data_IF_691465627322
#
_entry.id   IF_691465627322
#
_cell.length_a   1.000
_cell.length_b   1.000
_cell.length_c   1.000
_cell.angle_alpha   90.00
_cell.angle_beta   90.00
_cell.angle_gamma   90.00
#
_symmetry.space_group_name_H-M   'P 1'
#
loop_
_entity.id
_entity.type
_entity.pdbx_description
1 polymer ?
#
# COMPACT_ATOMS: atom_id res chain seq x y z
N UNK A 1 14.46 -8.66 -31.01
CA UNK A 1 14.22 -8.19 -29.96
C UNK A 1 14.61 -6.72 -29.74
N UNK A 2 13.81 -5.71 -29.34
CA UNK A 2 13.96 -4.29 -29.29
C UNK A 2 15.39 -4.48 -28.36
N UNK A 3 16.09 -3.48 -28.89
CA UNK A 3 17.64 -2.65 -28.13
C UNK A 3 17.84 -2.04 -26.78
N UNK A 4 17.58 -2.73 -25.76
CA UNK A 4 17.27 -1.37 -24.67
C UNK A 4 18.30 -0.42 -24.11
N UNK A 5 19.80 -0.94 -24.98
CA UNK A 5 20.48 -0.06 -24.69
C UNK A 5 20.50 1.65 -24.88
N UNK A 6 19.55 1.60 -26.31
CA UNK A 6 18.68 3.29 -26.25
C UNK A 6 16.95 2.93 -26.28
N UNK A 7 16.81 3.41 -25.06
CA UNK A 7 15.41 3.99 -24.78
C UNK A 7 14.44 4.44 -26.05
N UNK A 8 14.65 5.16 -26.62
CA UNK A 8 14.06 6.14 -27.47
C UNK A 8 14.18 5.09 -28.76
N UNK A 9 15.28 4.51 -29.19
CA UNK A 9 15.44 3.32 -30.24
C UNK A 9 14.70 2.36 -30.39
N UNK A 10 14.27 1.54 -28.67
CA UNK A 10 13.34 0.34 -28.56
C UNK A 10 11.94 0.70 -28.93
N UNK A 11 11.53 2.25 -28.91
CA UNK A 11 10.42 1.96 -28.77
C UNK A 11 9.61 3.09 -30.14
N UNK A 12 11.06 3.30 -31.47
CA UNK A 12 10.58 4.22 -32.80
C UNK A 12 9.30 3.70 -32.91
N UNK A 13 9.43 2.10 -33.08
CA UNK A 13 7.61 1.33 -33.72
C UNK A 13 6.52 1.77 -32.90
N UNK A 14 6.40 2.45 -32.04
CA UNK A 14 5.31 2.43 -30.91
C UNK A 14 5.28 4.33 -30.90
N UNK A 15 5.76 4.79 -31.50
CA UNK A 15 5.82 6.60 -31.87
C UNK A 15 4.18 6.73 -32.40
N UNK A 16 3.71 6.60 -32.88
CA UNK A 16 2.03 7.14 -33.67
C UNK A 16 0.92 6.26 -32.78
N UNK A 17 1.14 4.77 -32.08
CA UNK A 17 0.47 4.45 -31.03
C UNK A 17 0.88 5.07 -29.79
N UNK A 18 1.76 5.95 -29.44
CA UNK A 18 1.75 6.90 -28.13
C UNK A 18 1.17 7.91 -28.61
N UNK A 19 1.25 8.48 -29.61
CA UNK A 19 1.00 9.80 -30.00
C UNK A 19 -0.57 9.67 -29.73
N UNK A 20 -1.32 9.12 -30.36
CA UNK A 20 -2.92 8.70 -30.10
C UNK A 20 -3.38 8.68 -28.87
N UNK A 21 -2.58 7.52 -27.57
CA UNK A 21 -3.09 7.72 -26.35
C UNK A 21 -2.58 9.20 -25.73
N UNK A 22 -1.55 9.29 -25.79
CA UNK A 22 -1.31 10.91 -24.58
C UNK A 22 -2.64 11.97 -25.50
N UNK A 23 -2.92 11.78 -26.72
CA UNK A 23 -4.01 12.82 -27.01
C UNK A 23 -5.47 12.31 -26.58
N UNK A 24 -5.65 11.31 -26.25
CA UNK A 24 -7.07 10.85 -25.56
C UNK A 24 -6.96 10.48 -24.70
N UNK A 25 -6.00 10.15 -23.74
CA UNK A 25 -5.81 10.00 -22.13
C UNK A 25 -6.36 10.46 -21.38
N UNK A 26 -8.09 10.07 -21.08
CA UNK A 26 -8.88 10.93 -19.72
C UNK A 26 -8.11 11.70 -18.92
N UNK A 27 -7.31 10.57 -17.91
CA UNK A 27 -6.51 10.27 -16.43
C UNK A 27 -5.50 12.16 -16.87
N UNK A 28 -4.36 11.38 -18.15
CA UNK A 28 -3.42 12.53 -18.26
C UNK A 28 -3.66 14.49 -18.48
N UNK A 29 -5.51 14.01 -19.13
CA UNK A 29 -5.64 15.29 -19.60
C UNK A 29 -5.93 15.97 -18.30
N UNK A 30 -6.70 14.93 -17.27
CA UNK A 30 -7.29 15.72 -16.47
C UNK A 30 -6.45 16.17 -15.23
N UNK A 31 -5.03 15.21 -15.32
CA UNK A 31 -3.46 15.93 -14.44
C UNK A 31 -3.08 17.06 -15.28
N UNK A 32 -3.36 17.40 -16.49
CA UNK A 32 -2.07 18.35 -17.37
C UNK A 32 -3.45 19.54 -17.67
N UNK A 33 -4.98 19.76 -17.32
CA UNK A 33 -5.53 20.57 -17.31
C UNK A 33 -5.93 22.05 -16.25
N UNK A 34 -4.75 22.76 -16.48
CA UNK A 34 -4.93 23.94 -15.32
C UNK A 34 -3.67 24.59 -15.87
N UNK A 35 -4.44 25.75 -15.51
CA UNK A 35 -3.53 27.35 -15.95
C UNK A 35 -2.24 27.40 -15.16
N UNK A 36 -1.89 26.65 -14.32
CA UNK A 36 -0.65 26.95 -13.66
C UNK A 36 0.32 26.15 -14.28
N UNK A 37 0.30 25.43 -15.31
CA UNK A 37 1.13 25.26 -16.82
C UNK A 37 0.89 26.23 -17.64
N UNK A 38 1.43 27.31 -17.27
CA UNK A 38 1.57 28.47 -18.02
C UNK A 38 2.64 28.08 -19.43
N UNK A 39 3.80 27.57 -19.32
CA UNK A 39 4.40 27.15 -19.91
C UNK A 39 5.37 25.99 -20.41
N UNK A 40 5.31 24.98 -21.59
CA UNK A 40 5.72 24.01 -21.56
C UNK A 40 6.88 23.18 -20.45
N UNK A 41 6.30 21.97 -20.14
CA UNK A 41 7.28 21.42 -19.15
C UNK A 41 7.85 20.12 -20.10
N UNK A 42 8.92 19.39 -19.96
CA UNK A 42 9.35 18.69 -20.91
C UNK A 42 10.34 17.56 -19.80
N UNK A 43 9.92 16.15 -19.87
CA UNK A 43 10.72 15.28 -18.97
C UNK A 43 11.00 13.93 -19.66
N UNK A 44 12.04 13.37 -19.38
CA UNK A 44 12.72 12.15 -20.36
C UNK A 44 12.38 10.88 -19.52
N UNK A 45 12.88 9.40 -20.21
CA UNK A 45 12.82 8.58 -20.15
C UNK A 45 14.11 7.99 -21.24
N UNK A 46 15.15 7.71 -20.16
CA UNK A 46 16.41 7.23 -20.87
C UNK A 46 16.99 5.89 -20.31
N UNK A 47 17.59 5.16 -21.02
CA UNK A 47 18.18 4.14 -20.65
C UNK A 47 20.19 4.66 -20.20
N UNK A 48 20.50 3.80 -19.26
CA UNK A 48 21.72 4.83 -18.61
C UNK A 48 22.82 4.40 -20.06
N UNK A 49 22.66 3.96 -20.80
CA UNK A 49 24.05 3.68 -21.91
C UNK A 49 23.82 4.63 -22.93
N UNK A 50 23.10 5.39 -22.95
CA UNK A 50 22.39 6.59 -23.80
C UNK A 50 21.69 7.86 -23.58
N UNK A 51 22.09 8.88 -24.59
CA UNK A 51 21.64 10.61 -24.35
C UNK A 51 20.72 10.86 -24.82
N UNK A 52 20.17 9.57 -25.81
CA UNK A 52 19.01 9.62 -26.76
C UNK A 52 18.14 9.15 -25.77
N UNK A 53 17.05 10.05 -25.66
CA UNK A 53 15.68 9.81 -24.57
C UNK A 53 14.45 10.34 -25.58
N UNK A 54 13.37 9.49 -25.03
CA UNK A 54 12.06 9.57 -25.48
C UNK A 54 11.69 10.66 -24.06
N UNK A 55 11.49 12.54 -24.75
CA UNK A 55 11.22 13.40 -24.48
C UNK A 55 9.67 13.45 -24.00
N UNK A 56 8.77 13.64 -23.18
CA UNK A 56 7.72 14.13 -22.89
C UNK A 56 7.44 15.43 -22.44
N UNK A 57 6.61 16.30 -23.69
CA UNK A 57 6.73 17.64 -23.30
C UNK A 57 5.11 17.63 -23.06
N UNK A 58 4.99 18.42 -21.37
CA UNK A 58 3.42 18.68 -21.48
C UNK A 58 2.98 20.47 -21.80
N UNK A 59 1.95 20.18 -22.02
CA UNK A 59 1.28 21.73 -21.92
C UNK A 59 0.39 21.77 -21.52
N UNK A 60 -1.02 22.94 -21.23
CA UNK A 60 -1.70 22.72 -20.27
C UNK A 60 -2.80 22.27 -21.10
N UNK A 61 -3.40 21.03 -20.61
CA UNK A 61 -4.43 20.15 -20.94
C UNK A 61 -3.88 19.59 -22.59
N UNK A 62 -2.58 18.99 -22.60
CA UNK A 62 -2.20 17.77 -23.39
C UNK A 62 -0.49 17.46 -23.17
N UNK A 63 -0.11 16.54 -23.42
CA UNK A 63 1.52 16.26 -23.54
C UNK A 63 1.58 15.77 -25.09
N UNK A 64 3.16 15.55 -25.67
CA UNK A 64 3.34 15.03 -26.91
C UNK A 64 4.57 14.26 -26.48
N UNK A 65 5.08 13.43 -27.30
CA UNK A 65 6.32 12.26 -27.20
C UNK A 65 7.10 13.17 -28.52
N UNK A 66 8.40 13.02 -28.61
CA UNK A 66 9.52 12.79 -29.60
C UNK A 66 10.77 12.40 -28.58
N UNK A 67 11.59 12.01 -29.83
CA UNK A 67 12.47 11.73 -29.81
C UNK A 67 14.33 12.66 -29.11
N UNK A 68 14.85 12.72 -28.25
CA UNK A 68 16.15 13.57 -27.94
C UNK A 68 16.66 13.53 -27.53
N UNK A 69 17.93 14.14 -26.64
CA UNK A 69 18.88 14.21 -26.09
C UNK A 69 17.90 14.57 -24.67
N UNK A 70 18.29 13.97 -23.44
CA UNK A 70 17.83 14.09 -22.25
C UNK A 70 18.24 15.22 -21.36
N UNK A 71 19.49 16.00 -22.01
CA UNK A 71 19.70 16.94 -21.61
C UNK A 71 18.62 18.28 -21.98
N UNK A 72 17.48 18.26 -22.85
CA UNK A 72 16.70 19.44 -23.51
C UNK A 72 15.27 18.97 -22.32
N UNK A 73 15.48 17.62 -21.44
CA UNK A 73 14.52 18.10 -20.22
C UNK A 73 14.88 18.60 -18.92
N UNK A 74 13.84 18.84 -17.97
CA UNK A 74 14.12 19.02 -16.72
C UNK A 74 15.07 18.45 -16.07
N UNK A 75 14.17 16.99 -15.96
CA UNK A 75 14.65 15.71 -15.46
C UNK A 75 14.39 14.47 -16.06
N UNK A 76 15.57 13.55 -15.86
CA UNK A 76 15.42 12.13 -17.02
C UNK A 76 14.85 11.22 -15.69
N UNK A 77 14.14 10.42 -15.95
CA UNK A 77 13.90 8.81 -15.55
C UNK A 77 14.70 7.89 -16.24
N UNK A 78 16.14 7.74 -15.45
CA UNK A 78 17.04 6.40 -15.97
C UNK A 78 16.89 5.24 -15.58
N UNK A 79 16.94 4.26 -16.62
CA UNK A 79 17.11 2.86 -16.13
C UNK A 79 18.23 1.79 -16.76
N UNK A 80 18.57 0.59 -16.19
CA UNK A 80 19.53 0.24 -17.08
C UNK A 80 18.93 -0.83 -17.64
N UNK A 81 19.64 -1.33 -18.98
CA UNK A 81 18.96 -1.75 -20.62
C UNK A 81 18.01 -2.84 -19.80
N UNK A 82 18.96 -3.60 -18.55
CA UNK A 82 17.58 -5.51 -18.78
C UNK A 82 16.59 -4.46 -17.58
N UNK A 83 16.16 -3.75 -16.96
CA UNK A 83 15.22 -3.13 -16.44
C UNK A 83 13.89 -2.98 -17.28
N UNK A 84 14.82 -2.02 -18.26
CA UNK A 84 13.85 -1.56 -19.21
C UNK A 84 12.80 -3.15 -20.13
N UNK A 85 13.91 -3.79 -20.27
CA UNK A 85 13.45 -5.17 -21.09
C UNK A 85 12.47 -5.77 -19.90
N UNK A 86 12.47 -5.71 -18.94
CA UNK A 86 11.48 -6.56 -17.83
C UNK A 86 10.31 -5.88 -17.83
N UNK A 87 10.25 -4.12 -17.51
CA UNK A 87 9.17 -3.30 -17.58
C UNK A 87 8.31 -3.15 -18.75
N UNK A 88 9.12 -3.61 -20.36
CA UNK A 88 8.37 -4.06 -21.05
C UNK A 88 8.10 -5.45 -21.51
N UNK A 89 7.56 -6.28 -20.61
CA UNK A 89 6.83 -7.19 -20.95
C UNK A 89 5.51 -7.03 -21.03
N UNK A 90 5.03 -7.61 -21.49
CA UNK A 90 3.47 -7.46 -21.62
C UNK A 90 2.34 -7.47 -20.36
N UNK A 91 2.94 -8.47 -18.83
CA UNK A 91 2.33 -8.63 -17.65
C UNK A 91 4.18 -8.58 -17.09
N UNK A 92 4.85 -7.30 -16.54
CA UNK A 92 6.17 -7.44 -16.32
C UNK A 92 5.75 -8.10 -14.65
N UNK A 93 6.99 -8.90 -14.75
CA UNK A 93 7.19 -9.79 -13.21
C UNK A 93 6.98 -8.93 -11.77
N UNK A 94 7.13 -9.32 -10.61
CA UNK A 94 7.50 -8.34 -9.31
C UNK A 94 9.43 -8.35 -9.69
N UNK A 95 9.81 -7.44 -9.32
CA UNK A 95 9.61 -5.87 -8.94
C UNK A 95 9.32 -5.10 -10.00
N UNK A 96 9.74 -5.16 -11.45
CA UNK A 96 9.43 -4.29 -12.54
C UNK A 96 8.00 -3.70 -13.08
N UNK A 97 6.94 -3.83 -12.45
CA UNK A 97 5.76 -3.10 -12.37
C UNK A 97 5.72 -2.05 -12.30
N UNK A 98 6.69 -1.31 -11.82
CA UNK A 98 6.73 -0.22 -11.55
C UNK A 98 8.53 0.65 -11.85
N UNK A 99 8.40 1.75 -12.33
CA UNK A 99 9.71 2.83 -11.84
C UNK A 99 9.96 2.43 -10.88
N UNK A 100 10.03 2.68 -9.81
CA UNK A 100 10.13 2.73 -7.80
C UNK A 100 10.32 0.96 -7.78
N UNK A 101 10.00 0.28 -8.33
CA UNK A 101 10.52 -1.39 -7.75
C UNK A 101 11.21 -1.98 -8.51
N UNK A 102 11.58 -1.31 -9.67
CA UNK A 102 12.80 -1.69 -10.30
C UNK A 102 14.38 -1.55 -9.24
N UNK A 103 13.83 -0.71 -8.19
CA UNK A 103 15.49 -0.49 -7.33
C UNK A 103 16.82 0.06 -7.62
N UNK A 104 17.57 -1.22 -8.09
CA UNK A 104 18.59 -1.13 -8.38
C UNK A 104 18.82 -1.14 -9.72
N UNK A 105 20.23 -0.05 -10.12
CA UNK A 105 20.00 0.43 -11.52
C UNK A 105 18.93 1.34 -12.23
N UNK A 106 17.75 2.10 -11.15
CA UNK A 106 17.52 3.19 -11.41
C UNK A 106 18.03 4.34 -11.19
N UNK A 107 17.62 5.88 -12.18
CA UNK A 107 18.32 7.04 -11.08
C UNK A 107 17.35 8.09 -11.82
N UNK A 108 16.54 8.70 -10.85
CA UNK A 108 16.38 10.49 -11.27
C UNK A 108 17.50 10.81 -11.66
N UNK A 109 17.21 11.79 -12.75
CA UNK A 109 18.52 13.17 -13.00
C UNK A 109 18.10 14.82 -13.07
N UNK A 110 18.91 15.27 -12.95
CA UNK A 110 18.12 16.84 -13.18
C UNK A 110 17.18 17.28 -11.85
N UNK A 111 16.45 18.09 -11.92
CA UNK A 111 15.28 18.83 -10.78
C UNK A 111 14.46 17.88 -10.23
N UNK A 112 14.69 17.21 -8.98
CA UNK A 112 14.36 16.48 -7.89
C UNK A 112 13.01 17.14 -7.91
N UNK A 113 12.59 18.18 -7.50
CA UNK A 113 11.68 18.90 -7.39
C UNK A 113 10.37 19.14 -8.52
N UNK A 114 10.68 19.01 -9.46
CA UNK A 114 10.41 19.08 -11.02
C UNK A 114 9.67 17.66 -11.16
N UNK A 115 10.54 16.61 -10.60
CA UNK A 115 9.88 15.46 -10.92
C UNK A 115 9.09 14.94 -9.71
N UNK A 116 9.15 15.72 -8.06
CA UNK A 116 7.92 15.21 -7.60
C UNK A 116 7.00 16.21 -8.07
N UNK A 117 6.78 17.07 -8.15
CA UNK A 117 5.98 17.75 -8.39
C UNK A 117 4.76 17.39 -9.99
N UNK A 118 5.95 16.30 -10.73
CA UNK A 118 5.23 16.12 -11.96
C UNK A 118 4.75 14.72 -11.98
N UNK A 119 4.65 14.01 -11.10
CA UNK A 119 4.70 12.45 -10.57
C UNK A 119 3.74 11.67 -11.30
N UNK A 120 2.46 12.54 -10.86
CA UNK A 120 1.15 11.58 -11.17
C UNK A 120 1.41 12.22 -12.93
N UNK A 121 2.19 12.96 -13.79
CA UNK A 121 2.05 13.23 -15.32
C UNK A 121 2.98 12.03 -15.56
N UNK A 122 4.43 12.22 -15.41
CA UNK A 122 5.12 11.51 -15.76
C UNK A 122 4.75 10.01 -15.47
N UNK A 123 4.55 9.40 -14.29
CA UNK A 123 4.00 8.00 -14.24
C UNK A 123 2.67 7.66 -15.07
N UNK A 124 1.96 8.21 -15.34
CA UNK A 124 0.90 8.34 -16.27
C UNK A 124 1.29 7.85 -17.77
N UNK A 125 2.11 8.78 -18.07
CA UNK A 125 2.76 8.88 -19.24
C UNK A 125 3.43 7.27 -19.79
N UNK A 126 4.09 7.09 -18.69
CA UNK A 126 5.19 6.03 -18.92
C UNK A 126 4.50 4.71 -19.20
N UNK A 127 2.93 4.49 -18.03
CA UNK A 127 2.31 3.53 -18.57
C UNK A 127 1.56 3.63 -20.03
N UNK A 128 1.61 4.69 -20.95
CA UNK A 128 0.87 4.55 -21.87
C UNK A 128 1.49 4.52 -22.99
N UNK A 129 3.24 4.77 -22.29
CA UNK A 129 4.56 4.37 -23.31
C UNK A 129 4.44 2.46 -23.48
N UNK A 130 4.38 2.16 -22.07
CA UNK A 130 4.14 0.24 -21.94
C UNK A 130 2.96 -0.05 -22.98
N UNK A 131 1.78 1.03 -22.74
CA UNK A 131 0.73 0.29 -23.29
C UNK A 131 0.93 0.46 -24.96
N UNK A 132 1.46 1.40 -25.44
CA UNK A 132 1.53 1.83 -27.14
C UNK A 132 2.93 0.74 -27.50
N UNK A 133 3.15 0.40 -27.03
CA UNK A 133 4.56 -1.05 -27.04
C UNK A 133 3.91 -1.95 -27.05
N UNK A 134 3.27 -2.67 -25.34
CA UNK A 134 3.09 -3.79 -25.12
C UNK A 134 1.85 -3.98 -25.37
N UNK A 135 0.79 -3.42 -25.88
CA UNK A 135 -0.74 -3.27 -25.60
C UNK A 135 -1.33 -3.22 -23.98
N UNK A 136 -2.18 -2.47 -23.65
CA UNK A 136 -2.83 -2.49 -22.49
C UNK A 136 -2.65 -3.97 -21.64
N UNK A 137 -2.23 -3.91 -20.27
CA UNK A 137 -2.62 -4.72 -19.75
C UNK A 137 -3.93 -5.69 -19.21
N UNK A 138 -4.23 -6.48 -19.18
CA UNK A 138 -5.37 -7.05 -18.92
C UNK A 138 -5.31 -7.07 -17.75
N UNK A 139 -6.71 -6.38 -16.71
CA UNK A 139 -7.00 -5.99 -15.51
C UNK A 139 -8.16 -7.04 -15.40
N UNK A 140 -8.00 -7.70 -14.04
CA UNK A 140 -9.47 -8.37 -13.50
C UNK A 140 -10.10 -7.34 -13.13
N UNK A 141 -11.35 -8.30 -12.89
CA UNK A 141 -12.83 -7.34 -12.78
C UNK A 141 -13.08 -7.28 -11.35
N UNK A 142 -13.99 -6.32 -10.98
CA UNK A 142 -14.20 -5.82 -9.72
C UNK A 142 -15.43 -5.48 -9.98
N UNK A 143 -16.77 -6.53 -9.50
CA UNK A 143 -17.97 -6.07 -9.05
C UNK A 143 -18.43 -5.19 -8.46
N UNK A 144 -19.49 -3.81 -8.78
CA UNK A 144 -19.81 -2.86 -8.18
C UNK A 144 -21.26 -3.42 -7.89
N UNK A 145 -21.69 -3.50 -6.05
CA UNK A 145 -22.55 -3.75 -5.87
C UNK A 145 -23.78 -2.32 -5.75
N UNK A 146 -24.76 -2.58 -5.61
CA UNK A 146 -25.85 -1.43 -5.68
C UNK A 146 -26.00 -0.85 -4.37
N UNK A 147 -25.65 -2.16 -3.31
CA UNK A 147 -26.33 -2.31 -1.91
C UNK A 147 -24.86 -2.97 -1.21
N UNK A 148 -24.25 -2.20 -0.20
CA UNK A 148 -23.29 -2.61 0.84
C UNK A 148 -23.95 -3.36 1.90
N UNK A 149 -23.01 -3.65 2.72
CA UNK A 149 -23.36 -4.57 3.88
C UNK A 149 -22.18 -3.83 4.76
N UNK A 150 -22.26 -2.58 5.10
CA UNK A 150 -21.57 -1.63 6.05
C UNK A 150 -21.97 -0.71 6.49
N UNK A 151 -22.17 -0.98 7.82
CA UNK A 151 -22.24 0.23 9.11
C UNK A 151 -21.44 1.11 9.66
N UNK A 152 -21.28 2.64 9.37
CA UNK A 152 -20.31 3.40 10.40
C UNK A 152 -21.01 3.98 11.47
N UNK A 153 -19.84 3.92 12.43
CA UNK A 153 -20.18 4.10 13.92
C UNK A 153 -19.03 5.55 14.43
N UNK A 154 -19.48 6.32 15.46
CA UNK A 154 -18.12 6.78 15.79
C UNK A 154 -18.50 6.35 17.50
N UNK A 155 -17.29 6.50 18.13
CA UNK A 155 -16.85 5.85 19.57
C UNK A 155 -15.88 7.28 20.18
N UNK A 156 -15.97 7.36 21.08
CA UNK A 156 -15.14 8.47 22.14
C UNK A 156 -14.11 7.15 22.82
N UNK A 157 -12.50 7.56 22.27
CA UNK A 157 -11.86 6.69 23.24
C UNK A 157 -10.58 7.40 23.72
N UNK A 158 -10.52 7.00 25.18
CA UNK A 158 -9.09 7.44 26.03
C UNK A 158 -8.34 6.64 25.28
N UNK A 159 -7.38 7.26 24.00
CA UNK A 159 -6.30 6.60 23.47
C UNK A 159 -5.10 6.67 24.30
N UNK A 160 -3.84 5.94 24.80
CA UNK A 160 -2.64 6.26 25.09
C UNK A 160 -2.00 7.49 24.32
N UNK A 161 -1.45 8.16 24.70
CA UNK A 161 -0.97 9.45 23.79
C UNK A 161 -1.42 10.52 23.22
N UNK A 162 -2.74 10.37 22.23
CA UNK A 162 -3.84 11.39 22.13
C UNK A 162 -5.03 11.67 22.81
N UNK A 163 -5.04 11.17 23.76
CA UNK A 163 -5.92 11.24 24.93
C UNK A 163 -7.33 11.05 24.10
N UNK A 164 -8.28 11.60 25.01
CA UNK A 164 -10.14 11.20 24.54
C UNK A 164 -9.62 11.91 22.87
N UNK A 165 -10.25 10.85 21.71
CA UNK A 165 -10.38 11.41 20.56
C UNK A 165 -11.88 10.27 20.15
N UNK A 166 -12.97 11.19 19.42
CA UNK A 166 -12.98 10.61 18.56
C UNK A 166 -12.78 9.83 17.49
N UNK A 167 -13.26 8.72 17.37
CA UNK A 167 -12.96 7.43 16.56
C UNK A 167 -14.43 6.86 15.72
N UNK A 168 -13.99 7.41 14.42
CA UNK A 168 -14.73 6.42 13.04
C UNK A 168 -14.08 4.44 12.90
N UNK A 169 -15.58 4.19 13.20
CA UNK A 169 -15.40 3.02 12.74
C UNK A 169 -16.25 1.96 12.02
N UNK A 170 -16.02 0.88 11.43
CA UNK A 170 -17.16 0.72 10.83
C UNK A 170 -17.15 -0.57 10.98
N UNK A 171 -18.44 -1.76 10.82
CA UNK A 171 -18.97 -2.94 10.62
C UNK A 171 -19.30 -3.81 9.97
N UNK A 172 -19.26 -5.18 9.84
CA UNK A 172 -19.81 -5.75 8.91
C UNK A 172 -19.61 -7.22 8.88
N UNK A 173 -21.08 -8.23 8.76
CA UNK A 173 -21.09 -9.32 8.83
C UNK A 173 -21.53 -9.75 10.36
N UNK A 174 -22.18 -10.78 10.66
CA UNK A 174 -22.73 -11.75 11.82
C UNK A 174 -22.12 -12.83 11.86
N UNK A 175 -21.00 -13.43 11.73
CA UNK A 175 -20.42 -14.37 12.21
C UNK A 175 -19.16 -14.67 13.41
N UNK A 176 -19.19 -15.61 14.57
CA UNK A 176 -18.49 -15.78 15.05
C UNK A 176 -17.59 -14.77 15.58
N UNK A 177 -16.58 -15.14 14.61
CA UNK A 177 -15.01 -14.64 14.91
C UNK A 177 -14.99 -13.53 14.98
N UNK A 178 -14.63 -12.35 16.00
CA UNK A 178 -14.54 -11.32 15.56
C UNK A 178 -13.15 -10.55 15.21
N UNK A 179 -13.02 -10.08 14.15
CA UNK A 179 -11.65 -9.15 13.70
C UNK A 179 -11.96 -7.59 13.36
N UNK A 180 -10.51 -7.26 13.43
CA UNK A 180 -10.47 -5.34 13.53
C UNK A 180 -9.22 -5.56 12.19
N UNK A 181 -9.99 -4.95 11.48
CA UNK A 181 -8.73 -4.08 10.40
C UNK A 181 -8.15 -3.00 10.81
N UNK A 182 -6.84 -3.38 10.58
CA UNK A 182 -6.20 -1.62 10.55
C UNK A 182 -5.32 -1.45 9.27
N UNK A 183 -5.90 -0.32 8.76
CA UNK A 183 -5.79 0.17 7.32
C UNK A 183 -3.99 0.77 7.37
N UNK A 184 -3.45 0.89 5.63
CA UNK A 184 -1.93 1.27 5.91
C UNK A 184 -1.95 2.65 6.12
N UNK A 185 -0.61 3.19 6.17
CA UNK A 185 -0.43 4.86 6.45
C UNK A 185 -0.90 5.68 5.13
N UNK A 186 -1.40 6.71 5.70
CA UNK A 186 -2.03 7.39 5.23
C UNK A 186 -3.35 7.72 4.44
N UNK A 187 -4.00 6.69 5.11
CA UNK A 187 -5.66 6.08 4.59
C UNK A 187 -6.24 5.81 5.49
N UNK A 188 -7.49 5.08 5.43
CA UNK A 188 -8.21 4.98 5.89
C UNK A 188 -9.32 3.04 5.92
N UNK A 189 -10.35 3.11 6.43
CA UNK A 189 -10.86 2.01 7.15
C UNK A 189 -11.82 1.65 5.36
N UNK A 190 -12.23 2.51 4.24
CA UNK A 190 -12.28 1.94 3.13
C UNK A 190 -11.29 0.77 2.36
N UNK A 191 -10.06 0.86 2.74
CA UNK A 191 -9.50 -0.15 2.07
C UNK A 191 -9.76 -1.70 2.63
N UNK A 192 -10.90 -1.76 3.40
CA UNK A 192 -11.01 -2.73 3.42
C UNK A 192 -12.77 -3.14 3.09
N UNK A 193 -13.41 -2.31 2.76
CA UNK A 193 -14.57 -2.35 1.88
C UNK A 193 -14.96 -3.67 1.40
N UNK A 194 -14.19 -4.12 0.39
CA UNK A 194 -14.26 -5.49 -0.27
C UNK A 194 -14.21 -6.72 0.23
N UNK A 195 -13.56 -6.53 1.13
CA UNK A 195 -13.24 -7.79 2.38
C UNK A 195 -14.63 -7.84 3.29
N UNK A 196 -15.23 -6.55 3.62
CA UNK A 196 -16.17 -6.19 4.59
C UNK A 196 -17.70 -6.28 3.71
N UNK A 197 -17.56 -6.31 2.27
CA UNK A 197 -18.93 -6.67 1.66
C UNK A 197 -18.40 -8.49 1.36
N UNK A 198 -18.15 -9.11 1.45
CA UNK A 198 -17.35 -10.80 0.90
C UNK A 198 -18.67 -11.46 1.59
N UNK A 199 -19.39 -12.55 1.11
CA UNK A 199 -20.39 -12.74 1.79
C UNK A 199 -19.48 -14.12 2.50
N UNK A 200 -18.76 -14.89 2.03
CA UNK A 200 -17.73 -15.92 2.48
C UNK A 200 -17.27 -14.86 4.31
N UNK A 201 -16.91 -13.87 4.37
CA UNK A 201 -16.18 -13.29 5.49
C UNK A 201 -17.12 -13.06 6.34
N UNK A 202 -18.43 -12.40 5.71
CA UNK A 202 -19.61 -11.64 6.70
C UNK A 202 -20.50 -13.20 7.37
N UNK A 203 -20.28 -13.95 6.43
CA UNK A 203 -21.13 -15.32 7.38
C UNK A 203 -19.99 -15.99 8.28
N UNK A 204 -18.63 -15.85 7.92
CA UNK A 204 -17.61 -16.54 9.46
C UNK A 204 -17.56 -15.29 10.39
N UNK A 205 -17.24 -14.09 10.02
CA UNK A 205 -16.51 -13.32 10.94
C UNK A 205 -17.72 -11.92 11.31
N UNK A 206 -17.60 -11.38 12.48
CA UNK A 206 -18.51 -10.20 12.84
C UNK A 206 -16.74 -9.01 12.76
N UNK A 207 -16.65 -8.05 11.51
CA UNK A 207 -15.55 -7.47 11.18
C UNK A 207 -15.78 -6.16 11.63
N UNK A 208 -15.06 -5.54 11.73
CA UNK A 208 -14.57 -3.93 12.59
C UNK A 208 -13.62 -3.36 11.68
N UNK A 209 -13.37 -2.57 11.17
CA UNK A 209 -12.22 -1.04 10.92
C UNK A 209 -12.50 -0.23 11.18
N UNK A 210 -11.37 0.65 12.06
CA UNK A 210 -11.39 1.93 12.57
C UNK A 210 -10.29 2.62 12.03
N UNK A 211 -10.68 3.94 11.71
CA UNK A 211 -9.89 5.48 11.38
C UNK A 211 -8.86 5.54 12.41
N UNK A 212 -7.70 5.42 12.31
CA UNK A 212 -6.90 5.93 13.41
C UNK A 212 -6.81 7.77 13.71
N UNK A 213 -6.23 8.08 14.64
CA UNK A 213 -6.67 9.95 14.69
C UNK A 213 -5.56 10.31 13.85
N UNK A 214 -7.28 11.00 13.63
CA UNK A 214 -6.53 12.13 12.20
C UNK A 214 -6.52 11.65 10.59
N UNK A 215 -7.22 10.45 10.62
CA UNK A 215 -7.93 9.52 9.92
C UNK A 215 -9.01 9.58 9.21
N UNK A 216 -9.04 9.55 7.69
CA UNK A 216 -10.82 9.20 7.25
C UNK A 216 -11.82 10.18 7.65
N UNK A 217 -12.53 9.88 8.90
CA UNK A 217 -13.74 10.30 9.86
C UNK A 217 -13.24 10.24 11.35
N UNK A 218 -12.13 9.52 11.56
CA UNK A 218 -11.55 9.98 12.36
C UNK A 218 -10.87 11.94 13.16
N UNK A 219 -11.61 11.86 13.73
CA UNK A 219 -11.35 13.30 14.89
C UNK A 219 -9.57 13.62 14.60
N UNK A 220 -8.69 15.10 14.93
CA UNK A 220 -7.35 14.72 15.28
C UNK A 220 -7.44 14.48 16.40
N UNK A 221 -6.18 13.75 16.93
CA UNK A 221 -6.00 13.68 18.31
C UNK A 221 -6.25 15.42 18.90
N UNK A 222 -6.40 15.58 19.78
CA UNK A 222 -6.45 16.83 20.99
C UNK A 222 -4.75 17.41 21.65
N UNK A 223 -4.06 16.36 21.29
CA UNK A 223 -3.22 16.74 21.76
C UNK A 223 -1.51 16.74 20.85
N UNK A 224 -2.19 16.54 19.51
CA UNK A 224 -1.61 17.10 18.59
C UNK A 224 -1.83 18.11 17.64
N UNK A 225 -0.89 19.44 17.22
CA UNK A 225 -1.19 20.77 16.20
C UNK A 225 -0.92 19.81 14.69
N UNK A 226 -1.61 21.05 14.44
CA UNK A 226 -1.71 20.04 12.94
C UNK A 226 -0.38 19.96 11.96
N UNK A 227 0.05 18.74 11.44
CA UNK A 227 1.48 18.99 10.90
C UNK A 227 2.79 18.37 11.73
N UNK A 228 2.44 18.00 13.40
CA UNK A 228 3.33 17.03 14.28
C UNK A 228 2.43 15.77 14.23
N UNK A 229 1.58 15.27 13.70
CA UNK A 229 1.14 13.65 13.72
C UNK A 229 2.34 13.16 13.57
N UNK A 230 2.18 11.95 14.70
CA UNK A 230 3.18 11.09 13.97
C UNK A 230 2.62 9.80 15.00
N UNK A 231 3.04 8.69 14.43
CA UNK A 231 2.48 7.29 15.06
C UNK A 231 3.64 6.97 16.11
N UNK A 232 3.22 6.39 17.16
CA UNK A 232 4.67 5.81 17.75
C UNK A 232 4.00 3.97 18.24
N UNK A 233 4.57 2.99 18.46
CA UNK A 233 4.02 1.79 18.76
C UNK A 233 3.24 1.97 20.46
N UNK A 234 3.59 2.61 21.09
CA UNK A 234 2.37 2.88 22.13
C UNK A 234 1.59 3.43 21.72
N UNK A 235 1.26 4.69 20.91
CA UNK A 235 -0.02 5.06 20.61
C UNK A 235 -0.60 4.23 19.95
N UNK A 236 -0.28 3.32 18.88
CA UNK A 236 -0.83 2.22 18.15
C UNK A 236 -1.20 1.13 18.45
N UNK A 237 -0.53 0.68 19.61
CA UNK A 237 -0.88 -0.17 20.06
C UNK A 237 -2.33 -0.44 21.09
N UNK A 238 -1.80 1.07 22.02
CA UNK A 238 -2.64 1.70 22.80
C UNK A 238 -4.15 2.02 22.36
N UNK A 239 -4.11 2.63 21.18
CA UNK A 239 -5.63 2.81 20.46
C UNK A 239 -6.34 0.92 19.73
N UNK A 240 -5.60 0.36 19.73
CA UNK A 240 -5.93 -1.04 19.06
C UNK A 240 -6.54 -1.40 20.66
N UNK A 241 -5.59 -1.02 21.86
CA UNK A 241 -6.62 -1.91 22.86
C UNK A 241 -7.60 -1.33 23.76
N UNK A 242 -7.94 0.03 23.21
CA UNK A 242 -8.34 0.54 24.03
C UNK A 242 -9.84 0.94 23.12
N UNK A 243 -9.95 0.24 21.91
CA UNK A 243 -11.28 0.13 20.70
C UNK A 243 -11.16 -1.28 21.12
N UNK A 244 -10.56 -2.68 21.03
CA UNK A 244 -11.00 -3.16 21.67
C UNK A 244 -11.76 -3.71 22.65
N UNK A 245 -11.06 -2.61 23.90
CA UNK A 245 -11.56 -3.00 25.42
C UNK A 245 -13.35 -2.47 25.38
N UNK A 246 -13.43 -0.99 24.69
CA UNK A 246 -14.75 -0.23 24.57
C UNK A 246 -15.19 -0.81 23.69
N UNK A 247 -15.41 -1.64 23.15
CA UNK A 247 -16.31 -2.25 22.09
C UNK A 247 -16.98 -3.64 22.72
N UNK A 248 -15.87 -4.30 23.92
CA UNK A 248 -16.31 -5.71 24.53
C UNK A 248 -15.78 -6.55 23.49
N UNK A 249 -14.69 -6.37 22.41
CA UNK A 249 -14.22 -7.19 21.42
C UNK A 249 -13.55 -8.64 22.55
N UNK A 250 -13.75 -10.07 22.54
CA UNK A 250 -13.19 -11.26 22.95
C UNK A 250 -12.10 -11.60 22.01
N UNK A 251 -11.13 -11.88 22.23
CA UNK A 251 -9.77 -12.28 21.70
C UNK A 251 -10.40 -12.16 20.11
N UNK A 252 -10.46 -11.06 19.35
CA UNK A 252 -10.71 -10.68 17.90
C UNK A 252 -9.29 -11.17 17.68
N UNK A 253 -9.34 -11.42 16.07
CA UNK A 253 -7.94 -11.31 15.06
C UNK A 253 -7.51 -9.54 14.94
N UNK A 254 -6.53 -9.45 15.32
CA UNK A 254 -6.02 -8.16 14.66
C UNK A 254 -5.78 -8.52 13.03
N UNK A 255 -5.56 -7.93 12.31
CA UNK A 255 -5.45 -7.76 10.62
C UNK A 255 -4.74 -6.66 9.92
N UNK A 256 -3.72 -6.44 9.61
CA UNK A 256 -3.43 -4.93 8.87
C UNK A 256 -2.59 -4.97 8.26
N UNK A 257 -1.76 -4.29 6.98
CA UNK A 257 -1.26 -4.45 5.87
C UNK A 257 -0.04 -3.26 6.53
N UNK A 258 0.97 -3.05 5.81
CA UNK A 258 2.15 -2.31 5.60
C UNK A 258 2.21 -1.91 7.37
N UNK A 259 2.39 -0.77 7.53
CA UNK A 259 3.05 -0.75 8.90
C UNK A 259 1.62 -1.07 9.73
N UNK A 260 0.46 -1.39 9.38
CA UNK A 260 -0.26 -2.13 10.37
C UNK A 260 0.10 -3.79 10.54
N UNK A 261 0.59 -4.14 9.49
CA UNK A 261 1.33 -5.56 9.47
C UNK A 261 2.33 -5.67 10.52
N UNK A 262 3.35 -4.26 10.85
CA UNK A 262 4.37 -4.09 11.92
C UNK A 262 3.43 -3.74 13.41
N UNK A 263 2.16 -3.12 13.50
CA UNK A 263 1.51 -2.90 14.39
C UNK A 263 0.92 -4.17 15.18
N UNK A 264 0.47 -5.63 13.88
CA UNK A 264 0.11 -6.86 14.35
C UNK A 264 1.17 -7.34 15.01
N UNK A 265 2.38 -7.16 14.94
CA UNK A 265 3.37 -8.32 15.19
C UNK A 265 3.61 -7.34 16.91
N UNK A 266 3.84 -6.31 16.92
CA UNK A 266 3.53 -5.52 18.27
C UNK A 266 2.58 -5.91 18.88
N UNK A 267 1.38 -5.64 18.73
CA UNK A 267 0.17 -6.40 19.14
C UNK A 267 0.48 -7.57 19.74
N UNK A 268 0.80 -8.38 19.26
CA UNK A 268 1.05 -10.34 19.54
C UNK A 268 2.23 -9.89 20.56
N UNK A 269 3.63 -9.04 20.56
CA UNK A 269 4.57 -9.07 21.55
C UNK A 269 4.23 -8.97 22.82
N UNK A 270 2.78 -7.89 22.54
CA UNK A 270 2.26 -7.13 23.83
C UNK A 270 0.94 -7.24 23.94
N UNK A 271 1.01 -8.96 23.91
CA UNK A 271 -0.49 -9.32 23.60
C UNK A 271 -1.54 -9.36 24.79
N UNK A 272 -0.97 -9.06 26.35
CA UNK A 272 -1.61 -8.95 27.34
C UNK A 272 -2.08 -7.61 27.72
N UNK A 273 -2.23 -6.66 27.04
CA UNK A 273 -2.62 -5.34 26.41
C UNK A 273 -3.57 -4.99 25.95
N UNK A 274 -3.40 -6.23 24.70
CA UNK A 274 -4.96 -5.91 23.55
C UNK A 274 -5.75 -7.09 24.35
N UNK A 275 -5.59 -8.41 24.49
CA UNK A 275 -6.40 -9.32 24.65
C UNK A 275 -6.75 -10.17 23.19
N UNK A 276 -5.52 -9.73 22.15
CA UNK A 276 -6.07 -10.58 20.64
C UNK A 276 -6.00 -12.25 20.78
N UNK A 277 -6.90 -12.46 19.95
CA UNK A 277 -7.05 -14.20 19.68
C UNK A 277 -6.09 -15.03 18.96
N UNK A 278 -5.22 -14.05 17.95
CA UNK A 278 -4.49 -13.98 17.40
C UNK A 278 -4.10 -12.73 16.39
N UNK A 279 -3.19 -12.77 15.14
CA UNK A 279 -2.98 -11.69 14.54
C UNK A 279 -2.48 -12.34 13.17
N UNK A 280 -3.21 -11.59 12.09
CA UNK A 280 -2.80 -12.14 10.30
C UNK A 280 -1.49 -10.42 9.89
N UNK A 281 -0.73 -10.33 10.23
CA UNK A 281 -0.04 -9.02 9.52
C UNK A 281 -0.16 -9.36 8.32
N UNK A 282 -0.33 -8.97 7.38
CA UNK A 282 -0.32 -8.36 5.83
C UNK A 282 0.64 -7.51 5.67
N UNK A 283 1.62 -7.69 4.46
CA UNK A 283 2.55 -7.19 3.99
C UNK A 283 3.72 -6.41 5.49
N UNK A 284 3.55 -7.36 6.07
CA UNK A 284 4.70 -6.53 7.21
C UNK A 284 6.05 -7.80 7.72
N UNK A 285 6.90 -6.69 8.08
CA UNK A 285 8.25 -7.61 8.67
C UNK A 285 8.59 -6.76 10.23
N UNK A 286 9.72 -8.23 10.76
CA UNK A 286 9.60 -7.57 12.49
C UNK A 286 10.77 -5.83 12.23
N UNK A 287 11.34 -5.91 10.98
CA UNK A 287 11.98 -4.70 10.88
C UNK A 287 12.08 -3.96 9.44
N UNK A 288 11.77 -2.71 9.09
CA UNK A 288 11.72 -2.02 7.63
C UNK A 288 12.39 -0.61 7.64
N UNK A 289 13.18 -0.70 6.75
CA UNK A 289 13.79 1.37 7.10
C UNK A 289 14.32 1.11 5.60
N UNK A 290 13.43 2.07 4.87
CA UNK A 290 13.65 2.79 3.53
C UNK A 290 14.24 3.86 3.41
N UNK A 291 14.84 4.68 2.27
CA UNK A 291 15.77 6.24 2.49
C UNK A 291 14.43 6.42 2.01
N UNK A 292 13.96 7.81 2.67
CA UNK A 292 12.82 8.58 2.45
C UNK A 292 13.17 9.90 1.90
N UNK A 293 12.64 10.53 1.15
CA UNK A 293 12.39 12.02 0.68
C UNK A 293 11.54 12.71 1.72
N UNK A 294 11.72 14.05 2.11
CA UNK A 294 10.73 14.50 2.28
C UNK A 294 9.69 15.41 1.67
N UNK A 295 9.54 14.65 -0.03
CA UNK A 295 8.46 15.27 -0.90
C UNK A 295 6.70 14.95 0.02
N UNK A 296 6.80 13.79 0.64
CA UNK A 296 5.16 13.20 1.52
C UNK A 296 5.27 14.52 2.33
N UNK A 297 6.19 15.21 3.19
CA UNK A 297 5.35 16.94 3.74
C UNK A 297 5.85 18.07 3.19
N UNK A 298 6.39 17.87 2.01
CA UNK A 298 7.50 19.49 1.74
C UNK A 298 6.21 20.18 1.11
N UNK A 299 6.40 21.47 1.47
CA UNK A 299 5.03 22.82 1.06
C UNK A 299 5.66 23.15 -0.56
N UNK A 300 6.64 22.57 -0.53
CA UNK A 300 6.48 22.47 -2.06
C UNK A 300 6.23 21.51 -3.10
N UNK A 301 5.62 20.39 -2.76
CA UNK A 301 4.96 18.90 -3.05
C UNK A 301 3.47 18.97 -2.69
N UNK A 302 3.00 18.72 -3.71
CA UNK A 302 1.47 18.84 -3.65
C UNK A 302 0.84 17.52 -3.13
N UNK A 303 1.11 16.90 -1.91
CA UNK A 303 0.97 15.55 -1.22
C UNK A 303 -0.12 14.73 -1.86
N UNK A 304 -1.53 15.55 -2.16
CA UNK A 304 -2.42 14.71 -2.65
C UNK A 304 -1.72 14.24 -3.83
N UNK A 305 -1.17 14.42 -4.71
CA UNK A 305 -0.66 14.25 -5.96
C UNK A 305 0.72 13.40 -5.67
N UNK A 306 1.69 13.59 -4.94
CA UNK A 306 2.80 12.70 -4.87
C UNK A 306 2.41 11.39 -4.02
N UNK A 307 1.84 11.56 -2.81
CA UNK A 307 1.66 10.36 -1.85
C UNK A 307 1.28 9.22 -2.59
N UNK A 308 -0.16 9.36 -3.40
CA UNK A 308 -0.87 8.49 -3.94
C UNK A 308 0.12 7.59 -5.09
N UNK A 309 1.12 8.80 -5.75
CA UNK A 309 1.83 8.06 -7.22
C UNK A 309 3.24 7.61 -6.19
N UNK A 310 3.62 7.68 -4.79
CA UNK A 310 4.72 7.37 -4.98
C UNK A 310 3.90 5.60 -4.25
N UNK A 311 2.99 5.27 -3.63
CA UNK A 311 2.59 4.16 -3.54
C UNK A 311 1.82 3.01 -4.64
N UNK A 312 1.36 4.00 -5.90
CA UNK A 312 0.55 3.30 -6.98
C UNK A 312 1.24 2.18 -7.53
N UNK A 313 2.97 2.58 -7.61
CA UNK A 313 3.71 1.25 -8.51
C UNK A 313 3.78 -0.51 -7.32
N UNK A 314 2.94 0.11 -6.47
CA UNK A 314 3.63 -1.05 -5.49
C UNK A 314 2.00 -2.48 -5.54
N UNK A 315 1.44 -2.25 -6.43
CA UNK A 315 0.19 -2.54 -6.45
C UNK A 315 0.54 -3.89 -7.71
N UNK A 316 -0.70 -4.60 -7.74
CA UNK A 316 -0.16 -6.02 -9.07
C UNK A 316 -0.80 -4.99 -10.38
N UNK A 317 -0.02 -4.98 -11.39
CA UNK A 317 -0.08 -4.91 -12.47
C UNK A 317 -1.59 -5.29 -13.14
N UNK A 318 -1.94 -6.34 -12.74
CA UNK A 318 -3.37 -6.55 -13.16
C UNK A 318 -4.75 -6.69 -11.79
N UNK A 319 -4.14 -5.82 -10.91
CA UNK A 319 -5.55 -5.34 -10.36
C UNK A 319 -6.82 -4.89 -10.59
N UNK A 320 -7.82 -4.75 -10.80
CA UNK A 320 -8.89 -3.63 -11.32
C UNK A 320 -8.59 -2.70 -11.11
N UNK A 321 -8.83 -1.96 -12.06
CA UNK A 321 -8.22 -0.21 -12.67
C UNK A 321 -9.22 0.58 -11.09
N UNK A 322 -10.49 -0.01 -11.18
CA UNK A 322 -11.31 0.54 -10.16
C UNK A 322 -11.28 0.81 -8.57
N UNK A 323 -9.97 -0.37 -8.35
CA UNK A 323 -9.88 -0.31 -7.53
C UNK A 323 -7.89 -0.15 -7.14
N UNK A 324 -7.46 -0.05 -8.00
CA UNK A 324 -6.17 0.89 -7.97
C UNK A 324 -6.39 2.26 -8.02
N UNK A 325 -7.90 2.85 -8.20
CA UNK A 325 -7.98 3.75 -8.39
C UNK A 325 -8.59 4.44 -7.18
N UNK A 326 -9.25 3.33 -6.86
CA UNK A 326 -9.90 3.94 -5.30
C UNK A 326 -8.62 3.99 -4.09
N UNK A 327 -7.35 3.33 -3.89
CA UNK A 327 -6.56 3.61 -3.50
C UNK A 327 -5.37 4.88 -3.89
N UNK A 328 -5.43 5.17 -5.26
CA UNK A 328 -4.68 6.02 -5.53
C UNK A 328 -5.87 7.62 -4.90
N UNK A 329 -6.89 7.31 -4.55
CA UNK A 329 -8.12 8.61 -4.22
C UNK A 329 -7.63 8.30 -2.80
N UNK A 330 -7.84 6.82 -2.15
CA UNK A 330 -7.62 7.56 -0.64
C UNK A 330 -6.36 7.78 0.09
N UNK A 331 -5.38 7.89 -1.24
CA UNK A 331 -3.74 8.35 -0.41
C UNK A 331 -3.83 9.73 -0.72
N UNK A 332 -4.84 10.26 -1.99
CA UNK A 332 -5.05 11.56 -2.60
C UNK A 332 -5.80 12.58 -0.94
N UNK A 333 -6.54 11.61 -0.45
CA UNK A 333 -7.62 12.37 0.33
C UNK A 333 -6.75 12.87 1.82
N UNK A 334 -5.78 12.23 2.09
CA UNK A 334 -5.74 12.35 3.48
C UNK A 334 -5.23 13.83 4.00
N UNK A 335 -5.01 14.23 5.19
CA UNK A 335 -5.07 15.35 5.64
C UNK A 335 -3.38 15.94 5.73
N UNK A 336 -2.87 16.93 5.70
CA UNK A 336 -1.40 17.40 5.51
C UNK A 336 -0.43 16.31 6.78
N UNK A 337 0.49 15.77 6.36
CA UNK A 337 1.34 15.33 7.02
C UNK A 337 1.38 14.13 7.19
N UNK A 338 -0.45 13.41 7.19
CA UNK A 338 -0.72 12.32 8.27
C UNK A 338 0.20 10.84 7.84
N UNK A 339 0.37 10.75 6.46
CA UNK A 339 1.17 9.63 5.60
C UNK A 339 2.81 10.20 6.18
N UNK A 340 3.50 10.96 6.05
CA UNK A 340 4.70 11.17 7.15
C UNK A 340 4.53 10.93 7.97
N UNK A 341 3.94 11.07 9.08
CA UNK A 341 3.91 11.29 10.37
C UNK A 341 3.81 9.12 10.72
N UNK A 342 2.84 8.26 9.35
CA UNK A 342 2.38 7.48 9.78
C UNK A 342 3.78 6.59 9.13
N UNK A 343 4.60 6.71 7.89
CA UNK A 343 6.01 6.23 7.55
C UNK A 343 6.75 6.48 8.41
N UNK A 344 7.18 7.30 9.67
CA UNK A 344 8.12 7.26 10.82
C UNK A 344 7.93 5.95 11.88
N UNK A 345 6.32 5.49 12.00
CA UNK A 345 6.29 4.23 12.33
C UNK A 345 6.83 3.23 11.68
N UNK A 346 6.27 3.23 10.39
CA UNK A 346 6.85 2.12 9.50
C UNK A 346 8.09 1.72 9.10
N UNK A 347 9.12 3.09 8.88
CA UNK A 347 10.55 2.97 8.54
C UNK A 347 11.05 3.21 9.48
N UNK A 348 11.87 2.52 10.73
CA UNK A 348 12.64 3.05 11.36
C UNK A 348 12.15 3.21 12.91
N UNK A 349 10.67 3.42 12.72
CA UNK A 349 9.86 3.46 14.79
C UNK A 349 9.87 2.18 14.65
N UNK A 350 9.37 1.10 14.31
CA UNK A 350 9.26 -0.54 14.67
C UNK A 350 10.20 -1.20 14.04
N UNK A 351 10.78 -1.70 15.92
CA UNK A 351 12.11 -2.39 15.78
C UNK A 351 11.48 -4.04 16.53
N UNK A 352 11.00 -5.03 16.31
CA UNK A 352 10.73 -6.23 16.28
C UNK A 352 11.95 -7.35 16.53
N UNK A 353 13.57 -7.21 15.96
CA UNK A 353 14.01 -7.76 15.40
C UNK A 353 15.02 -8.32 16.58
N UNK A 354 14.83 -8.13 17.67
CA UNK A 354 14.98 -9.03 18.91
C UNK A 354 13.97 -9.24 19.86
N UNK A 355 12.61 -9.02 19.50
CA UNK A 355 11.73 -9.07 19.94
C UNK A 355 10.58 -10.32 19.73
N UNK A 356 10.31 -10.63 18.52
CA UNK A 356 9.59 -11.44 17.68
C UNK A 356 9.33 -12.53 18.51
N UNK A 357 10.98 -13.07 18.43
CA UNK A 357 11.49 -14.54 19.20
C UNK A 357 10.34 -14.88 20.09
N UNK A 358 9.65 -13.76 21.28
CA UNK A 358 9.51 -13.90 22.50
C UNK A 358 7.91 -14.34 21.91
N UNK A 359 7.38 -14.27 21.31
CA UNK A 359 5.55 -14.28 20.77
C UNK A 359 5.58 -15.84 20.84
N UNK A 360 4.51 -15.63 22.36
CA UNK A 360 3.47 -16.82 22.48
C UNK A 360 2.82 -17.44 21.15
N UNK A 361 2.50 -17.93 20.52
CA UNK A 361 2.13 -18.58 19.42
C UNK A 361 0.61 -19.34 19.90
N UNK A 362 0.77 -19.91 21.05
CA UNK A 362 -0.26 -20.61 21.65
C UNK A 362 -1.37 -19.26 22.51
N UNK A 363 -0.25 -18.59 22.83
CA UNK A 363 -1.68 -17.35 23.38
C UNK A 363 -2.54 -16.43 22.21
N UNK A 364 -1.30 -16.11 21.70
CA UNK A 364 -1.43 -15.35 20.07
C UNK A 364 -0.94 -15.83 18.90
N UNK A 365 -1.23 -16.87 17.96
CA UNK A 365 -1.54 -17.26 17.18
C UNK A 365 -0.74 -16.15 15.81
N UNK A 366 0.14 -16.50 14.76
CA UNK A 366 0.59 -15.13 13.98
C UNK A 366 0.56 -16.44 12.75
N UNK A 367 -0.19 -15.73 11.64
CA UNK A 367 0.02 -16.06 10.00
C UNK A 367 0.07 -14.70 9.39
N UNK A 368 1.17 -14.89 9.03
CA UNK A 368 1.49 -13.34 8.04
C UNK A 368 1.46 -14.57 6.47
N UNK A 369 0.94 -12.94 5.73
CA UNK A 369 0.71 -13.46 4.09
C UNK A 369 0.86 -11.78 3.34
N UNK A 370 1.89 -12.23 2.50
CA UNK A 370 2.25 -10.87 1.82
C UNK A 370 2.44 -11.05 0.03
N UNK A 371 2.13 -10.27 -0.62
CA UNK A 371 1.75 -10.09 -1.99
C UNK A 371 2.70 -10.40 -2.72
N UNK A 372 3.07 -11.04 -3.79
CA UNK A 372 4.44 -11.45 -4.72
C UNK A 372 4.56 -10.02 -5.07
N UNK A 373 3.40 -9.11 -5.57
CA UNK A 373 4.16 -7.83 -6.01
C UNK A 373 4.63 -6.44 -5.25
N UNK A 374 4.67 -7.06 -3.69
CA UNK A 374 5.07 -6.20 -2.86
C UNK A 374 6.57 -6.09 -2.48
N UNK A 375 7.47 -4.94 -3.42
CA UNK A 375 8.56 -4.56 -3.37
C UNK A 375 9.44 -4.00 -2.12
N UNK A 376 8.02 -3.42 -1.15
CA UNK A 376 7.67 -2.28 0.10
C UNK A 376 8.72 -3.35 1.25
N UNK A 377 7.38 -4.33 1.38
CA UNK A 377 7.78 -5.46 2.47
C UNK A 377 7.72 -6.82 1.75
N UNK A 378 9.17 -6.85 1.17
CA UNK A 378 9.03 -7.94 -0.26
C UNK A 378 8.85 -9.74 0.99
N UNK A 379 8.29 -10.74 0.38
CA UNK A 379 7.63 -11.70 0.84
C UNK A 379 8.63 -12.62 1.46
N UNK A 380 9.92 -12.27 1.23
CA UNK A 380 11.06 -12.59 2.14
C UNK A 380 11.34 -12.34 3.14
N UNK A 381 11.63 -11.02 3.38
CA UNK A 381 11.11 -10.03 4.72
C UNK A 381 10.48 -10.77 5.81
N UNK A 382 8.77 -10.80 5.11
CA UNK A 382 8.22 -11.29 5.92
C UNK A 382 8.31 -12.92 5.88
N UNK A 383 8.79 -13.96 5.06
CA UNK A 383 9.23 -15.19 5.55
C UNK A 383 10.83 -14.78 6.59
N UNK A 384 11.18 -14.32 6.56
CA UNK A 384 12.22 -14.32 7.81
C UNK A 384 12.07 -13.78 8.32
N UNK A 385 10.96 -13.18 8.96
CA UNK A 385 10.10 -12.69 10.42
C UNK A 385 9.57 -13.91 11.07
N UNK A 386 8.85 -14.59 10.14
CA UNK A 386 7.79 -15.41 10.13
C UNK A 386 8.75 -17.07 10.89
N UNK A 387 9.86 -16.96 10.27
CA UNK A 387 11.14 -18.02 10.54
C UNK A 387 11.22 -17.97 12.24
N UNK A 388 11.69 -16.89 12.28
CA UNK A 388 12.20 -16.67 14.35
C UNK A 388 11.17 -16.65 15.17
N UNK A 389 9.42 -16.30 14.45
CA UNK A 389 8.67 -16.89 15.32
C UNK A 389 8.03 -18.68 15.49
N UNK A 390 8.26 -18.78 16.76
CA UNK A 390 8.38 -20.57 16.79
C UNK A 390 6.47 -20.67 16.52
N UNK A 391 6.04 -21.55 16.20
CA UNK A 391 4.86 -21.77 15.09
C UNK A 391 3.74 -20.70 14.49
N UNK A 392 4.45 -19.33 14.06
CA UNK A 392 4.10 -18.85 13.16
C UNK A 392 3.86 -19.88 11.53
N UNK A 393 3.10 -19.01 10.59
CA UNK A 393 3.06 -19.27 9.43
C UNK A 393 3.44 -18.10 8.21
N UNK A 394 3.82 -18.06 7.51
CA UNK A 394 4.06 -17.06 6.11
C UNK A 394 3.50 -17.33 5.12
N UNK A 395 2.37 -16.91 4.22
CA UNK A 395 2.41 -17.07 2.90
C UNK A 395 2.32 -16.12 1.77
N UNK A 396 3.28 -16.52 1.07
CA UNK A 396 3.65 -15.72 -0.55
C UNK A 396 1.71 -15.97 -1.27
N UNK A 397 0.84 -14.59 -1.35
CA UNK A 397 0.14 -14.41 -2.59
C UNK A 397 0.22 -14.25 -4.13
N UNK A 398 0.50 -14.89 -4.76
CA UNK A 398 0.45 -15.08 -6.19
C UNK A 398 -1.02 -13.56 -6.78
N UNK A 399 -0.11 -12.72 -7.59
CA UNK A 399 -1.18 -11.59 -8.38
C UNK A 399 -1.42 -10.51 -7.37
N UNK A 400 -0.85 -11.17 -6.07
CA UNK A 400 -1.67 -9.92 -5.31
C UNK A 400 -0.23 -8.88 -5.07
N UNK A 401 -0.43 -7.41 -4.94
CA UNK A 401 0.65 -6.51 -4.26
C UNK A 401 0.73 -5.76 -3.12
N UNK A 402 1.01 -4.94 -2.51
CA UNK A 402 1.18 -4.20 -1.42
C UNK A 402 -0.22 -3.65 -1.07
N UNK A 403 -1.49 -3.81 -1.39
CA UNK A 403 -2.56 -3.60 -0.51
C UNK A 403 -3.89 -4.68 -1.24
N UNK A 404 -3.51 -5.96 -0.93
CA UNK A 404 -4.08 -7.10 -1.34
C UNK A 404 -5.75 -7.03 -0.94
N UNK A 405 -5.99 -6.19 0.19
CA UNK A 405 -7.45 -6.07 0.52
C UNK A 405 -8.34 -5.17 0.03
N UNK A 406 -7.95 -4.53 -0.54
CA UNK A 406 -8.11 -3.41 -1.91
C UNK A 406 -8.36 -3.73 -3.11
N UNK A 407 -6.58 -3.56 -3.33
CA UNK A 407 -6.56 -3.80 -4.87
C UNK A 407 -7.25 -5.18 -5.13
N UNK A 408 -7.61 -6.03 -4.94
CA UNK A 408 -7.99 -7.51 -5.53
C UNK A 408 -9.02 -8.19 -3.79
N UNK A 409 -9.75 -7.95 -3.71
CA UNK A 409 -10.49 -8.61 -2.48
C UNK A 409 -10.70 -9.66 -3.02
N UNK A 410 -11.40 -10.22 -4.26
CA UNK A 410 -11.68 -11.82 -4.25
C UNK A 410 -10.51 -12.68 -4.93
N UNK A 411 -9.53 -12.14 -5.03
CA UNK A 411 -7.74 -12.84 -4.99
C UNK A 411 -7.39 -12.95 -3.04
N UNK A 412 -7.53 -12.20 -2.39
CA UNK A 412 -7.35 -12.29 -1.13
C UNK A 412 -8.12 -12.75 0.20
N UNK A 413 -9.09 -12.84 -0.22
CA UNK A 413 -10.00 -13.37 0.71
C UNK A 413 -10.08 -15.38 0.98
N UNK A 414 -9.60 -16.09 -0.06
CA UNK A 414 -9.11 -16.94 0.32
C UNK A 414 -8.07 -17.32 1.33
N UNK A 415 -7.23 -16.22 1.26
CA UNK A 415 -5.77 -16.59 1.63
C UNK A 415 -6.30 -15.81 3.31
N UNK A 416 -7.03 -14.86 3.18
CA UNK A 416 -7.44 -14.25 4.83
C UNK A 416 -8.39 -15.45 5.37
N UNK A 417 -9.23 -16.14 4.70
CA UNK A 417 -10.12 -17.08 5.48
C UNK A 417 -8.97 -18.42 6.11
N UNK A 418 -7.94 -18.43 4.69
CA UNK A 418 -7.11 -19.66 5.42
C UNK A 418 -6.07 -19.31 6.74
N UNK A 419 -5.81 -18.33 6.69
CA UNK A 419 -5.38 -17.43 7.87
C UNK A 419 -5.76 -17.34 9.27
N UNK A 420 -7.36 -17.41 9.06
CA UNK A 420 -8.25 -17.27 10.21
C UNK A 420 -8.55 -18.91 10.34
N UNK A 421 -8.32 -19.78 9.93
CA UNK A 421 -8.74 -21.56 10.27
C UNK A 421 -7.39 -21.96 10.85
N UNK A 422 -6.35 -21.21 10.39
CA UNK A 422 -4.93 -21.83 11.13
C UNK A 422 -4.89 -21.05 12.38
N UNK A 423 -5.54 -20.05 12.61
CA UNK A 423 -5.37 -19.18 14.12
C UNK A 423 -6.30 -20.28 15.11
N UNK A 424 -7.51 -20.54 14.63
CA UNK A 424 -8.92 -21.44 15.18
C UNK A 424 -8.15 -22.66 15.25
N UNK A 425 -7.72 -23.25 14.34
CA UNK A 425 -6.70 -24.72 14.73
C UNK A 425 -5.67 -24.39 15.98
N UNK A 426 -4.84 -23.43 15.83
CA UNK A 426 -4.04 -23.12 17.14
C UNK A 426 -4.07 -23.42 18.69
N UNK A 427 -5.57 -22.57 18.52
CA UNK A 427 -6.09 -22.07 19.38
C UNK A 427 -7.00 -23.26 20.09
N UNK A 428 -7.55 -24.05 19.08
CA UNK A 428 -8.14 -25.42 20.16
C UNK A 428 -7.16 -26.78 19.98
N UNK A 429 -6.31 -26.67 19.46
CA UNK A 429 -4.81 -27.45 20.05
C UNK A 429 -5.20 -27.09 21.62
N UNK A 430 -4.39 -25.73 21.92
CA UNK A 430 -3.83 -24.60 23.10
C UNK A 430 -4.77 -25.40 24.17
N UNK A 431 -6.07 -24.94 24.15
CA UNK A 431 -7.13 -25.50 24.73
C UNK A 431 -7.41 -27.24 25.03
N UNK A 432 -7.32 -28.39 24.38
CA UNK A 432 -6.80 -29.36 24.17
C UNK A 432 -6.01 -29.74 25.03
N UNK A 433 -4.54 -29.41 25.12
CA UNK A 433 -2.89 -29.41 26.07
C UNK A 433 -3.34 -29.10 27.23
N UNK A 434 -3.96 -27.94 27.52
CA UNK A 434 -4.64 -27.75 28.85
C UNK A 434 -5.17 -28.19 29.38
N UNK A 435 -6.02 -29.09 29.11
CA UNK A 435 -7.20 -30.20 29.33
C UNK A 435 -6.35 -31.61 29.90
N UNK A 436 -4.99 -32.00 29.23
CA UNK A 436 -4.77 -33.00 29.16
C UNK A 436 -3.64 -32.93 30.25
N UNK A 437 -2.76 -31.72 30.41
CA UNK A 437 -2.27 -31.94 31.61
C UNK A 437 -1.81 -31.70 32.80
N UNK A 438 -3.47 -31.61 33.61
CA UNK A 438 -4.04 -31.48 34.57
C UNK A 438 -4.60 -32.67 35.30
N UNK A 439 -4.68 -33.94 34.26
CA UNK A 439 -4.30 -35.10 35.00
C UNK A 439 -3.21 -35.66 35.61
#
# INVERSE_FOLDING_TARGET
>A
MANWSDFANALQGSLDALHKLLGSDPQLKAFTSSDAIDKPVTFAYKSTDSDNALLITVTNGSAEAKTGSSKDALFSLSAAPDKWEQFFKEVPAAPYQSYWGMFTGTEVQGDQTAMAQLMHVWRRALELVHEAHCGPIKEDQQPEPMWDHITGHYVYLDAPVWEKTKIFYETSGEGKQQIVFLHTAGSDGRQYHGVMNDERMRKRCTMYAFDLPGHGRSFPPQACPPGAYKITEDSYVGIIGAFVKSLGLRRPIICGASMAGQACLAVAIRNSEVGAGGVIPVEGSEYLNMPRQSFDRSPYVNQSLFNPEYIYGTMSPTAPLVNKQLNWHLYSSQAYSIFHGDLEFAFGGFDGRSRVESIKTNNCPVFMLTGEYDWINTPELSQQTADKIRGAKHKTMPELGHFPATENPAKFVPYLLEAIDHIHQVRSESLSSLRLGND
#
